data_IF_304568167536
#
_entry.id   IF_304568167536
#
_cell.length_a   1.000
_cell.length_b   1.000
_cell.length_c   1.000
_cell.angle_alpha   90.00
_cell.angle_beta   90.00
_cell.angle_gamma   90.00
#
_symmetry.space_group_name_H-M   'P 1'
#
loop_
_entity.id
_entity.type
_entity.pdbx_description
1 polymer ?
#
# COMPACT_ATOMS: atom_id res chain seq x y z
N UNK A 1 13.18 21.26 41.80
CA UNK A 1 13.47 21.59 40.96
C UNK A 1 12.21 21.39 39.83
N UNK A 2 11.09 21.70 39.87
CA UNK A 2 10.01 20.97 39.09
C UNK A 2 10.59 20.67 37.79
N UNK A 3 10.23 19.60 37.46
CA UNK A 3 10.06 19.02 35.93
C UNK A 3 8.73 19.06 35.27
N UNK A 4 8.71 20.25 34.78
CA UNK A 4 7.44 20.63 34.46
C UNK A 4 7.02 19.86 32.31
N UNK A 5 7.03 18.40 32.75
CA UNK A 5 7.51 18.06 30.92
C UNK A 5 5.77 17.72 30.94
N UNK A 6 5.54 18.70 30.22
CA UNK A 6 3.98 18.82 29.69
C UNK A 6 4.18 18.46 28.11
N UNK A 7 3.87 16.74 27.98
CA UNK A 7 3.52 16.34 27.32
C UNK A 7 2.13 16.34 25.94
N UNK A 8 2.23 17.37 25.33
CA UNK A 8 1.28 18.09 24.16
C UNK A 8 0.53 17.06 23.54
N UNK A 9 0.68 15.91 24.19
CA UNK A 9 -0.15 14.64 23.38
C UNK A 9 -1.11 13.85 24.49
N UNK A 10 -1.31 14.81 25.06
CA UNK A 10 -2.51 14.01 25.66
C UNK A 10 -4.08 13.90 24.95
N UNK A 11 -5.34 13.08 25.51
CA UNK A 11 -5.97 12.39 24.44
C UNK A 11 -7.04 13.20 25.06
N UNK A 12 -7.24 13.35 26.59
CA UNK A 12 -8.20 14.66 27.50
C UNK A 12 -7.33 15.17 27.96
N UNK A 13 -6.72 16.53 27.47
CA UNK A 13 -6.33 18.07 28.34
C UNK A 13 -7.53 18.40 29.24
N UNK A 14 -6.77 18.48 30.43
CA UNK A 14 -7.35 19.19 31.48
C UNK A 14 -7.70 20.79 30.93
N UNK A 15 -9.10 20.74 30.66
CA UNK A 15 -9.59 22.13 30.60
C UNK A 15 -9.83 23.44 31.44
N UNK A 16 -10.00 23.07 32.53
CA UNK A 16 -10.36 23.83 33.73
C UNK A 16 -9.29 23.69 35.04
N UNK A 17 -8.69 24.59 35.33
CA UNK A 17 -7.65 24.52 36.71
C UNK A 17 -8.16 24.13 37.56
N UNK A 18 -7.95 23.27 38.18
CA UNK A 18 -8.17 21.89 39.02
C UNK A 18 -7.21 21.93 40.20
N UNK A 19 -7.60 22.36 41.25
CA UNK A 19 -6.70 22.09 43.10
C UNK A 19 -6.18 21.10 42.91
N UNK A 20 -4.72 20.78 43.47
CA UNK A 20 -4.34 19.31 44.04
C UNK A 20 -4.80 18.82 45.16
N UNK A 21 -5.44 17.40 45.07
CA UNK A 21 -6.21 16.61 45.77
C UNK A 21 -5.52 15.57 46.47
N UNK A 22 -5.00 15.90 47.70
CA UNK A 22 -4.39 15.24 49.01
C UNK A 22 -5.73 14.06 48.15
N UNK A 23 -4.70 12.99 48.51
CA UNK A 23 -6.01 11.46 48.44
C UNK A 23 -6.42 10.75 49.79
N UNK A 24 -6.07 11.72 50.89
CA UNK A 24 -6.48 11.26 52.25
C UNK A 24 -7.83 11.95 53.22
N UNK A 25 -8.32 12.95 52.67
CA UNK A 25 -9.55 13.54 53.21
C UNK A 25 -11.01 13.45 51.77
N UNK A 26 -12.17 13.49 52.34
CA UNK A 26 -12.73 13.64 51.38
C UNK A 26 -13.51 14.79 51.60
N UNK A 27 -13.94 15.37 50.13
CA UNK A 27 -13.90 16.88 49.66
C UNK A 27 -15.41 17.48 50.85
N UNK A 28 -15.33 18.38 51.45
CA UNK A 28 -17.18 19.00 51.91
C UNK A 28 -17.85 18.97 50.22
N UNK A 29 -18.84 18.68 51.38
CA UNK A 29 -20.34 18.27 49.90
C UNK A 29 -21.16 19.86 49.94
N UNK A 30 -21.16 20.38 51.24
CA UNK A 30 -22.02 21.86 50.95
C UNK A 30 -21.09 22.81 50.72
N UNK A 31 -20.02 23.04 51.04
CA UNK A 31 -19.34 23.75 49.64
C UNK A 31 -18.66 23.30 48.96
N UNK A 32 -18.52 22.23 47.96
CA UNK A 32 -18.59 22.26 46.79
C UNK A 32 -19.92 22.34 46.28
N UNK A 33 -20.87 22.66 46.83
CA UNK A 33 -22.48 23.53 46.23
C UNK A 33 -22.13 24.66 46.15
N UNK A 34 -21.26 25.80 46.63
CA UNK A 34 -21.12 26.80 46.94
C UNK A 34 -20.24 27.82 45.93
N UNK A 35 -18.89 26.76 45.50
CA UNK A 35 -17.62 27.07 44.94
C UNK A 35 -17.31 26.44 43.78
N UNK A 36 -16.63 26.74 42.86
CA UNK A 36 -16.91 25.65 41.25
C UNK A 36 -15.56 25.09 41.51
N UNK A 37 -14.25 26.27 42.18
CA UNK A 37 -12.74 24.78 42.49
C UNK A 37 -13.40 23.93 43.45
N UNK A 38 -14.27 24.02 44.52
CA UNK A 38 -14.40 22.47 45.20
C UNK A 38 -15.69 22.01 44.73
N UNK A 39 -16.39 22.46 43.62
CA UNK A 39 -17.04 20.95 42.64
C UNK A 39 -16.02 20.40 42.28
N UNK A 40 -15.00 21.16 41.43
CA UNK A 40 -13.85 20.29 40.45
C UNK A 40 -13.15 19.15 41.67
N UNK A 41 -13.05 19.50 42.54
CA UNK A 41 -12.17 18.56 43.68
C UNK A 41 -13.27 17.48 44.07
N UNK A 42 -14.23 17.86 44.21
CA UNK A 42 -15.76 16.66 44.56
C UNK A 42 -15.60 15.74 43.37
N UNK A 43 -15.92 16.10 42.09
CA UNK A 43 -16.14 15.67 41.05
C UNK A 43 -14.82 14.58 40.47
N UNK A 44 -13.58 15.17 41.32
CA UNK A 44 -12.16 14.41 40.84
C UNK A 44 -12.11 13.45 42.14
N UNK A 45 -12.93 13.39 43.32
CA UNK A 45 -12.67 12.44 44.10
C UNK A 45 -13.69 11.78 43.57
N UNK A 46 -14.76 11.77 43.06
CA UNK A 46 -15.86 11.04 43.01
C UNK A 46 -15.33 10.02 41.99
N UNK A 47 -14.93 10.95 40.96
CA UNK A 47 -14.45 9.92 39.39
C UNK A 47 -13.56 8.96 39.73
N UNK A 48 -12.25 9.86 40.99
CA UNK A 48 -11.65 8.79 41.20
C UNK A 48 -11.93 7.39 42.31
N UNK A 49 -12.94 7.24 42.80
CA UNK A 49 -14.12 6.07 43.28
C UNK A 49 -14.56 5.22 42.25
N UNK A 50 -14.62 5.34 41.35
CA UNK A 50 -15.11 4.48 40.33
C UNK A 50 -13.80 3.48 39.60
N UNK A 51 -14.30 2.62 39.02
CA UNK A 51 -13.17 1.47 37.91
C UNK A 51 -12.82 2.79 36.64
N UNK A 52 -11.49 2.86 36.67
CA UNK A 52 -10.87 3.55 35.33
C UNK A 52 -11.85 2.74 34.19
N UNK A 53 -11.78 1.22 33.89
CA UNK A 53 -12.49 0.81 33.23
C UNK A 53 -13.57 -0.54 33.55
N UNK A 54 -14.65 0.01 33.11
CA UNK A 54 -15.76 -0.63 33.09
C UNK A 54 -16.44 -1.81 32.10
N UNK A 55 -16.62 -3.20 32.06
CA UNK A 55 -17.21 -3.86 31.19
C UNK A 55 -18.85 -4.26 31.01
N UNK A 56 -19.14 -4.27 30.36
CA UNK A 56 -20.80 -4.63 30.52
C UNK A 56 -21.12 -6.12 29.74
N UNK A 57 -21.46 -7.01 30.17
CA UNK A 57 -21.90 -8.19 29.51
C UNK A 57 -22.85 -7.74 28.62
N UNK A 58 -23.05 -7.92 27.82
CA UNK A 58 -23.97 -7.77 26.47
C UNK A 58 -25.02 -9.47 26.38
N UNK A 59 -26.00 -9.35 26.61
CA UNK A 59 -26.87 -10.69 26.72
C UNK A 59 -26.97 -10.50 25.13
N UNK A 60 -26.56 -12.06 24.63
CA UNK A 60 -26.55 -12.63 23.14
C UNK A 60 -27.88 -12.29 22.67
N UNK A 61 -29.24 -11.60 22.80
CA UNK A 61 -30.31 -12.34 22.53
C UNK A 61 -30.83 -11.09 21.83
N UNK A 62 -30.04 -10.03 21.43
CA UNK A 62 -30.54 -8.59 21.33
C UNK A 62 -29.41 -8.10 19.91
N UNK A 63 -28.42 -9.05 19.50
CA UNK A 63 -27.27 -8.16 18.74
C UNK A 63 -27.37 -9.53 17.35
N UNK A 64 -27.85 -9.90 16.98
CA UNK A 64 -28.02 -10.34 15.26
C UNK A 64 -28.15 -8.79 14.25
N UNK A 65 -26.70 -8.21 14.42
CA UNK A 65 -26.78 -6.88 14.12
C UNK A 65 -25.74 -7.76 12.62
N UNK A 66 -26.55 -7.77 11.64
CA UNK A 66 -25.30 -8.53 10.33
C UNK A 66 -24.53 -7.57 10.38
N UNK A 67 -22.90 -8.33 10.49
CA UNK A 67 -21.70 -7.27 10.06
C UNK A 67 -21.61 -7.37 8.73
N UNK A 68 -21.80 -5.84 7.88
CA UNK A 68 -21.48 -5.82 6.48
C UNK A 68 -20.08 -6.02 6.09
N UNK A 69 -19.65 -6.93 5.41
CA UNK A 69 -18.30 -7.18 5.31
C UNK A 69 -18.57 -6.42 3.71
N UNK A 70 -16.92 -5.71 4.16
CA UNK A 70 -16.30 -4.30 3.27
C UNK A 70 -15.88 -5.30 2.10
N UNK A 71 -16.30 -5.20 1.53
CA UNK A 71 -15.92 -6.51 0.00
C UNK A 71 -14.28 -6.38 -0.02
N UNK A 72 -13.55 -7.26 0.28
CA UNK A 72 -12.42 -7.52 -0.34
C UNK A 72 -12.40 -7.84 -1.56
N UNK A 73 -11.81 -7.55 -2.33
CA UNK A 73 -11.73 -7.95 -3.88
C UNK A 73 -11.31 -9.62 -3.99
N UNK A 74 -11.88 -10.78 -4.35
CA UNK A 74 -11.65 -11.82 -3.91
C UNK A 74 -9.87 -12.45 -4.06
N UNK A 75 -9.36 -13.35 -3.48
CA UNK A 75 -8.43 -14.03 -3.23
C UNK A 75 -8.68 -14.75 -4.77
N UNK A 76 -8.41 -15.41 -5.54
CA UNK A 76 -8.78 -15.80 -7.11
C UNK A 76 -7.89 -17.31 -6.49
N UNK A 77 -8.78 -18.09 -6.07
CA UNK A 77 -8.60 -19.44 -5.94
C UNK A 77 -7.28 -19.91 -7.00
N UNK A 78 -6.18 -20.15 -6.27
CA UNK A 78 -4.84 -20.58 -7.24
C UNK A 78 -5.38 -21.61 -7.54
N UNK A 79 -4.70 -22.60 -8.79
CA UNK A 79 -4.80 -23.93 -8.83
C UNK A 79 -3.53 -24.62 -8.74
N UNK A 80 -3.57 -25.59 -8.11
CA UNK A 80 -2.61 -26.60 -7.67
C UNK A 80 -1.77 -26.74 -8.48
N UNK A 81 -1.60 -26.39 -9.87
CA UNK A 81 -0.11 -25.73 -9.88
C UNK A 81 1.45 -25.26 -9.46
N UNK A 82 0.63 -24.05 -9.11
CA UNK A 82 1.31 -23.30 -8.18
C UNK A 82 2.36 -23.49 -7.00
N UNK A 83 1.61 -25.26 -6.68
CA UNK A 83 2.68 -25.59 -5.73
C UNK A 83 4.16 -25.91 -6.61
N UNK A 84 4.00 -26.70 -8.08
CA UNK A 84 5.40 -26.87 -8.15
C UNK A 84 6.19 -25.92 -8.35
N UNK A 85 6.24 -24.51 -8.52
CA UNK A 85 6.21 -23.63 -9.02
C UNK A 85 7.15 -22.97 -7.87
N UNK A 86 6.50 -23.18 -6.68
CA UNK A 86 6.68 -22.75 -5.28
C UNK A 86 7.71 -23.44 -4.88
N UNK A 87 7.78 -24.75 -4.64
CA UNK A 87 8.31 -25.98 -4.32
C UNK A 87 10.22 -26.35 -5.42
N UNK A 88 10.27 -25.32 -6.56
CA UNK A 88 11.66 -25.61 -7.04
C UNK A 88 12.23 -24.63 -7.03
N UNK A 89 11.94 -23.11 -6.44
CA UNK A 89 12.24 -21.81 -6.31
C UNK A 89 13.99 -21.65 -4.74
N UNK A 90 14.65 -22.31 -5.06
CA UNK A 90 15.87 -22.07 -4.13
C UNK A 90 16.05 -20.69 -3.82
N UNK A 91 16.15 -20.27 -2.40
CA UNK A 91 16.98 -18.74 -2.07
C UNK A 91 17.50 -18.29 -3.21
N UNK A 92 18.81 -18.84 -3.89
CA UNK A 92 19.39 -18.52 -4.78
C UNK A 92 18.42 -18.20 -5.68
N UNK A 93 17.74 -18.22 -6.65
CA UNK A 93 16.67 -17.77 -7.26
C UNK A 93 16.27 -16.39 -6.84
N UNK A 94 15.55 -16.38 -5.58
CA UNK A 94 15.09 -15.26 -5.11
C UNK A 94 16.66 -13.76 -4.75
N UNK A 95 17.24 -14.15 -4.73
CA UNK A 95 18.47 -13.56 -4.68
C UNK A 95 18.83 -12.71 -6.29
N UNK A 96 18.92 -13.78 -7.14
CA UNK A 96 19.18 -13.58 -8.28
C UNK A 96 18.23 -12.80 -8.97
N UNK A 97 17.10 -12.80 -9.04
CA UNK A 97 15.84 -12.60 -9.20
C UNK A 97 15.56 -10.97 -9.03
N UNK A 98 15.64 -10.78 -7.95
CA UNK A 98 15.56 -8.86 -6.91
C UNK A 98 16.81 -8.20 -7.48
N UNK A 99 17.89 -9.27 -7.13
CA UNK A 99 19.57 -8.14 -7.52
C UNK A 99 19.55 -7.85 -9.15
N UNK A 100 19.67 -8.82 -10.04
CA UNK A 100 19.71 -9.11 -11.04
C UNK A 100 18.70 -8.41 -11.91
N UNK A 101 17.71 -8.80 -11.72
CA UNK A 101 16.14 -8.80 -12.77
C UNK A 101 15.83 -7.01 -12.51
N UNK A 102 16.12 -6.31 -11.41
CA UNK A 102 15.55 -5.46 -10.92
C UNK A 102 16.61 -4.23 -10.58
N UNK A 103 17.04 -4.54 -9.26
CA UNK A 103 18.14 -3.74 -8.57
C UNK A 103 19.17 -3.17 -10.04
N UNK A 104 19.89 -3.97 -10.44
CA UNK A 104 21.20 -3.90 -11.05
C UNK A 104 20.54 -2.68 -12.37
N UNK A 105 19.36 -3.16 -13.16
CA UNK A 105 18.32 -2.23 -14.00
C UNK A 105 18.26 -0.48 -13.49
N UNK A 106 17.77 -0.94 -12.39
CA UNK A 106 17.09 0.35 -11.44
C UNK A 106 18.25 1.29 -11.09
N UNK A 107 19.51 0.87 -11.04
CA UNK A 107 20.38 1.69 -10.75
C UNK A 107 20.84 2.06 -11.70
N UNK A 108 21.10 1.67 -12.78
CA UNK A 108 21.62 2.02 -14.42
C UNK A 108 20.22 3.16 -14.89
N UNK A 109 19.40 2.86 -14.41
CA UNK A 109 18.35 3.33 -15.06
C UNK A 109 18.15 4.97 -14.44
N UNK A 110 18.62 5.11 -12.35
CA UNK A 110 18.96 6.14 -11.52
C UNK A 110 19.66 6.95 -11.98
N UNK A 111 20.56 6.11 -12.48
CA UNK A 111 22.16 7.05 -12.91
C UNK A 111 21.80 7.59 -14.28
N UNK A 112 21.17 7.45 -15.39
CA UNK A 112 20.83 7.68 -17.07
C UNK A 112 19.51 9.26 -16.18
N UNK A 113 18.78 9.00 -15.29
CA UNK A 113 17.91 10.10 -15.29
C UNK A 113 18.45 10.90 -14.58
N UNK A 114 19.79 11.06 -13.54
CA UNK A 114 20.61 11.65 -13.37
C UNK A 114 20.99 13.20 -14.10
N UNK A 115 21.61 12.50 -15.53
CA UNK A 115 21.69 12.83 -16.48
C UNK A 115 21.06 13.93 -17.48
N UNK A 116 19.89 12.95 -17.74
CA UNK A 116 18.54 13.75 -18.13
C UNK A 116 18.11 14.45 -18.28
N UNK A 117 17.72 14.57 -16.32
CA UNK A 117 17.33 15.48 -15.47
C UNK A 117 17.95 16.96 -15.70
N UNK A 118 19.35 16.89 -16.33
CA UNK A 118 19.30 18.42 -16.48
C UNK A 118 19.30 19.00 -17.86
N UNK A 119 18.78 18.44 -18.83
CA UNK A 119 18.22 18.62 -19.78
C UNK A 119 16.57 19.20 -19.70
N UNK A 120 16.18 20.44 -19.83
CA UNK A 120 14.68 20.69 -19.31
C UNK A 120 13.72 20.83 -20.43
N UNK A 121 13.90 19.40 -21.15
CA UNK A 121 12.31 19.37 -22.22
C UNK A 121 11.03 18.70 -21.49
N UNK A 122 10.01 19.63 -21.69
CA UNK A 122 8.60 18.94 -20.82
C UNK A 122 7.76 19.04 -21.81
N UNK A 123 7.79 18.13 -22.61
CA UNK A 123 6.85 17.52 -23.46
C UNK A 123 5.63 17.13 -22.52
N UNK A 124 4.59 17.47 -22.59
CA UNK A 124 3.30 16.93 -21.98
C UNK A 124 2.62 15.72 -22.77
N UNK A 125 2.45 14.55 -21.72
CA UNK A 125 1.64 13.33 -22.69
C UNK A 125 0.76 13.80 -23.44
N UNK A 126 0.22 12.97 -24.77
CA UNK A 126 -0.61 13.74 -25.89
C UNK A 126 -1.68 12.62 -25.91
N UNK A 127 -3.21 12.97 -25.74
CA UNK A 127 -4.29 11.72 -25.28
C UNK A 127 -4.37 10.64 -26.46
N UNK A 128 -3.17 10.04 -27.42
CA UNK A 128 -3.02 9.22 -28.66
C UNK A 128 -2.43 8.16 -28.00
N UNK A 129 -2.50 7.62 -26.73
CA UNK A 129 -1.94 6.75 -26.04
C UNK A 129 -1.39 4.81 -25.92
N UNK A 130 -3.10 4.98 -27.00
CA UNK A 130 -2.81 3.35 -27.18
C UNK A 130 -2.17 3.11 -28.61
N UNK A 131 -1.61 3.87 -28.75
CA UNK A 131 -0.63 3.78 -30.14
C UNK A 131 0.58 3.51 -29.92
N UNK A 132 1.02 4.20 -28.47
CA UNK A 132 2.10 4.12 -28.11
C UNK A 132 2.73 3.01 -27.56
N UNK A 133 1.85 2.15 -27.19
CA UNK A 133 1.94 0.36 -26.61
C UNK A 133 2.15 -0.32 -27.91
N UNK A 134 2.11 0.05 -28.61
CA UNK A 134 2.40 -0.58 -30.31
C UNK A 134 3.94 -1.29 -30.27
N UNK A 135 5.08 0.03 -29.94
CA UNK A 135 6.42 -0.17 -29.97
C UNK A 135 6.74 -0.08 -28.20
N UNK A 136 7.69 -0.78 -28.15
CA UNK A 136 8.46 -0.97 -26.85
C UNK A 136 9.22 0.46 -26.35
N UNK A 137 9.05 1.31 -25.26
CA UNK A 137 9.37 2.60 -24.35
C UNK A 137 10.88 2.72 -25.06
N UNK A 138 11.05 3.95 -25.27
CA UNK A 138 12.57 4.62 -24.89
C UNK A 138 12.81 4.95 -23.47
N UNK A 139 13.82 4.54 -23.02
CA UNK A 139 14.29 4.92 -21.49
C UNK A 139 14.39 5.94 -21.45
N UNK A 140 15.27 6.42 -22.54
CA UNK A 140 15.78 8.18 -22.44
C UNK A 140 14.41 8.71 -22.11
N UNK A 141 12.80 8.64 -22.71
CA UNK A 141 11.86 8.88 -23.16
C UNK A 141 11.12 9.14 -21.40
N UNK A 142 11.17 7.74 -21.51
CA UNK A 142 10.78 7.58 -20.28
C UNK A 142 11.28 8.30 -18.49
N UNK A 143 12.73 8.68 -18.39
CA UNK A 143 13.24 9.30 -17.83
C UNK A 143 12.55 10.61 -17.85
N UNK A 144 12.46 11.39 -18.82
CA UNK A 144 12.09 12.98 -19.21
C UNK A 144 10.38 13.22 -18.35
N UNK A 145 9.57 11.54 -18.28
CA UNK A 145 8.33 11.73 -17.29
C UNK A 145 8.54 11.97 -16.33
N UNK A 146 7.38 13.18 -16.00
CA UNK A 146 7.44 12.86 -14.43
C UNK A 146 6.63 12.16 -13.50
N UNK A 147 6.83 12.38 -12.35
CA UNK A 147 5.95 10.77 -11.65
C UNK A 147 4.40 11.15 -11.77
N UNK A 148 3.44 11.86 -11.74
CA UNK A 148 2.45 11.87 -11.88
C UNK A 148 1.90 10.97 -13.47
N UNK A 149 2.95 11.68 -14.30
CA UNK A 149 3.01 10.64 -16.13
C UNK A 149 2.82 9.52 -15.76
N UNK A 150 4.02 8.99 -14.82
CA UNK A 150 4.05 7.83 -14.70
C UNK A 150 3.11 7.12 -14.32
N UNK A 151 2.87 7.21 -13.47
CA UNK A 151 1.25 7.47 -12.88
C UNK A 151 -0.02 6.97 -13.87
N UNK A 152 -0.16 7.89 -14.63
CA UNK A 152 -1.48 7.87 -15.46
C UNK A 152 -0.66 6.65 -16.88
N UNK A 153 0.39 6.82 -16.89
CA UNK A 153 1.10 5.23 -18.00
C UNK A 153 1.01 4.08 -17.70
N UNK A 154 0.98 4.02 -15.56
CA UNK A 154 0.83 2.56 -14.88
C UNK A 154 -0.85 2.31 -15.35
N UNK A 155 -1.76 3.08 -14.88
CA UNK A 155 -2.76 3.01 -15.19
C UNK A 155 -3.49 2.36 -16.63
N UNK A 156 -2.94 3.09 -17.59
CA UNK A 156 -3.40 2.93 -19.04
C UNK A 156 -3.22 1.34 -19.43
N UNK A 157 -1.46 1.57 -18.82
CA UNK A 157 -1.19 0.07 -18.77
C UNK A 157 -1.56 -0.89 -18.41
N UNK A 158 -1.94 -0.88 -17.25
CA UNK A 158 -3.03 -1.65 -16.43
C UNK A 158 -4.55 -2.48 -17.16
N UNK A 159 -5.12 -0.71 -17.65
CA UNK A 159 -6.22 -1.61 -18.45
C UNK A 159 -5.96 -2.21 -19.48
N UNK A 160 -4.54 -2.03 -20.24
CA UNK A 160 -4.23 -2.89 -21.58
C UNK A 160 -4.03 -4.51 -21.23
N UNK A 161 -4.15 -4.64 -20.03
CA UNK A 161 -3.26 -6.24 -19.37
C UNK A 161 -5.03 -6.86 -19.94
N UNK A 162 -5.50 -7.17 -20.65
CA UNK A 162 -6.41 -7.83 -20.86
C UNK A 162 -6.25 -8.63 -22.07
N UNK A 163 -6.87 -9.67 -22.18
CA UNK A 163 -6.43 -10.96 -23.69
C UNK A 163 -7.05 -9.85 -25.03
N UNK A 164 -7.88 -9.25 -25.07
CA UNK A 164 -8.46 -8.43 -26.30
C UNK A 164 -6.73 -7.43 -26.79
N UNK A 165 -6.05 -6.99 -25.50
CA UNK A 165 -5.29 -5.94 -26.36
C UNK A 165 -3.72 -6.12 -25.98
N UNK A 166 -3.91 -7.39 -24.92
CA UNK A 166 -2.35 -7.72 -24.62
C UNK A 166 -1.65 -7.85 -26.11
N UNK A 167 -0.40 -7.31 -26.17
CA UNK A 167 0.91 -7.12 -27.16
C UNK A 167 2.08 -7.92 -26.61
N UNK A 168 2.97 -8.00 -27.36
CA UNK A 168 4.24 -8.43 -26.75
C UNK A 168 5.27 -7.03 -26.37
N UNK A 169 4.67 -5.91 -26.60
CA UNK A 169 5.40 -4.83 -26.39
C UNK A 169 4.88 -4.17 -24.75
N UNK A 170 4.11 -4.81 -24.58
CA UNK A 170 3.19 -3.96 -22.86
C UNK A 170 4.48 -4.89 -21.70
N UNK A 171 4.52 -6.23 -22.53
CA UNK A 171 6.14 -6.68 -21.01
C UNK A 171 7.07 -5.82 -21.17
N UNK A 172 8.11 -4.88 -22.17
CA UNK A 172 8.64 -4.20 -22.04
C UNK A 172 7.81 -2.78 -21.79
N UNK A 173 7.23 -2.24 -22.05
CA UNK A 173 6.56 -1.13 -20.97
C UNK A 173 5.95 -1.90 -19.70
N UNK A 174 5.45 -2.29 -18.88
CA UNK A 174 5.29 -2.88 -17.51
C UNK A 174 6.78 -2.58 -16.84
N UNK A 175 7.60 -3.41 -17.79
CA UNK A 175 9.20 -3.69 -16.93
C UNK A 175 9.60 -2.31 -16.48
N UNK A 176 9.64 -1.45 -17.72
CA UNK A 176 10.69 0.03 -18.04
C UNK A 176 9.93 0.60 -16.82
N UNK A 177 8.67 0.70 -16.85
CA UNK A 177 7.91 1.56 -15.90
C UNK A 177 7.70 0.81 -14.61
N UNK A 178 7.68 -0.14 -13.87
CA UNK A 178 8.77 -0.66 -12.56
C UNK A 178 10.16 -0.19 -12.33
N UNK A 179 10.84 0.02 -13.59
CA UNK A 179 12.54 0.04 -13.32
C UNK A 179 12.20 2.38 -12.95
N UNK A 180 11.03 2.50 -13.62
CA UNK A 180 11.43 4.07 -13.72
C UNK A 180 10.81 4.59 -11.74
N UNK A 181 10.21 2.99 -11.32
CA UNK A 181 8.96 3.81 -10.22
C UNK A 181 10.15 3.96 -9.31
N UNK A 182 10.42 5.00 -8.28
CA UNK A 182 11.47 5.53 -7.33
C UNK A 182 10.81 5.40 -6.51
N UNK A 183 11.29 4.69 -5.20
CA UNK A 183 10.79 4.53 -3.75
C UNK A 183 10.76 6.39 -3.08
N UNK A 184 9.86 7.05 -1.82
CA UNK A 184 8.95 6.24 -1.59
C UNK A 184 8.03 6.59 -2.71
N UNK A 185 7.09 5.11 -2.56
CA UNK A 185 5.70 5.16 -3.99
C UNK A 185 4.28 5.47 -3.02
N UNK A 186 3.81 6.06 -3.79
CA UNK A 186 2.38 6.39 -3.15
C UNK A 186 1.58 5.09 -3.20
N UNK A 187 0.80 4.92 -2.53
CA UNK A 187 -0.47 3.51 -2.64
C UNK A 187 -1.22 3.35 -3.72
N UNK A 188 -1.18 4.16 -4.45
CA UNK A 188 -2.09 3.96 -5.86
C UNK A 188 -1.19 3.53 -7.09
N UNK A 189 0.42 3.72 -6.83
CA UNK A 189 1.29 2.99 -7.68
C UNK A 189 1.26 1.24 -7.34
N UNK A 190 1.06 1.11 -5.98
CA UNK A 190 1.20 -0.07 -5.34
C UNK A 190 -0.17 -0.88 -5.67
N UNK A 191 -1.23 -0.09 -5.52
CA UNK A 191 -2.65 -0.47 -6.26
C UNK A 191 -2.52 -0.95 -7.74
N UNK A 192 -2.27 -0.25 -8.68
CA UNK A 192 -2.12 -0.71 -10.04
C UNK A 192 -1.06 -1.25 -10.39
N UNK A 193 0.22 -2.11 -9.74
CA UNK A 193 1.20 -2.83 -9.92
C UNK A 193 0.65 -4.00 -9.14
N UNK A 194 -0.23 -4.35 -8.24
CA UNK A 194 -1.13 -5.22 -7.95
C UNK A 194 -2.13 -5.60 -9.12
N UNK A 195 -2.92 -4.98 -9.38
CA UNK A 195 -3.70 -4.95 -10.81
C UNK A 195 -3.30 -5.85 -12.17
N UNK A 196 -1.74 -5.00 -12.09
CA UNK A 196 -1.12 -5.67 -13.58
C UNK A 196 -0.76 -7.05 -12.99
N UNK A 197 -0.08 -7.56 -11.46
CA UNK A 197 0.56 -8.90 -11.25
C UNK A 197 -0.93 -9.91 -11.58
N UNK A 198 -2.00 -9.64 -10.60
CA UNK A 198 -3.12 -10.21 -11.37
C UNK A 198 -3.65 -10.10 -12.49
N UNK A 199 -3.79 -9.18 -13.15
CA UNK A 199 -3.98 -9.36 -14.40
C UNK A 199 -3.38 -10.37 -15.25
N UNK A 200 -1.94 -10.66 -15.42
CA UNK A 200 -0.58 -11.45 -15.50
C UNK A 200 -0.90 -12.82 -15.52
N UNK A 201 -1.21 -13.20 -14.03
CA UNK A 201 -1.77 -14.65 -13.84
C UNK A 201 -3.13 -14.86 -14.30
N UNK A 202 -4.18 -13.74 -14.40
CA UNK A 202 -5.21 -14.14 -15.33
C UNK A 202 -4.91 -14.44 -17.05
N UNK A 203 -4.38 -13.87 -17.35
CA UNK A 203 -3.81 -13.72 -18.78
C UNK A 203 -3.11 -15.42 -19.19
N UNK A 204 -2.51 -15.60 -17.86
CA UNK A 204 -1.59 -16.65 -18.44
C UNK A 204 -2.84 -18.10 -18.10
N UNK A 205 -3.46 -18.24 -17.20
CA UNK A 205 -4.39 -19.07 -17.66
C UNK A 205 -5.54 -19.19 -18.67
N UNK A 206 -5.63 -17.61 -19.18
CA UNK A 206 -6.38 -17.84 -20.62
C UNK A 206 -6.03 -18.12 -21.82
N UNK A 207 -4.38 -18.09 -21.92
CA UNK A 207 -3.81 -18.20 -22.80
C UNK A 207 -2.97 -19.69 -22.57
N UNK A 208 -2.82 -20.48 -21.48
CA UNK A 208 -2.47 -21.77 -21.75
C UNK A 208 -3.88 -22.85 -22.19
N UNK A 209 -4.98 -21.94 -21.99
CA UNK A 209 -6.53 -22.82 -22.87
C UNK A 209 -5.79 -22.85 -24.13
N UNK A 210 -5.46 -21.68 -25.14
CA UNK A 210 -5.39 -21.43 -26.34
C UNK A 210 -4.09 -21.91 -26.80
N UNK A 211 -3.15 -21.92 -26.59
CA UNK A 211 -1.71 -22.84 -27.04
C UNK A 211 -1.10 -22.27 -28.15
N UNK A 212 -0.90 -20.67 -28.56
CA UNK A 212 -0.88 -19.60 -29.35
C UNK A 212 0.18 -18.62 -29.02
N UNK A 213 0.19 -18.60 -27.75
CA UNK A 213 0.98 -17.09 -27.16
C UNK A 213 2.83 -17.80 -27.54
N UNK A 214 3.54 -16.54 -27.83
CA UNK A 214 5.06 -16.58 -27.28
C UNK A 214 5.57 -16.85 -25.96
N UNK A 215 6.38 -17.36 -26.15
CA UNK A 215 7.10 -18.10 -24.89
C UNK A 215 7.70 -17.37 -23.79
N UNK A 216 7.86 -16.17 -24.33
CA UNK A 216 8.67 -14.74 -23.83
C UNK A 216 7.81 -14.04 -22.78
N UNK A 217 6.10 -13.93 -23.30
CA UNK A 217 4.97 -13.56 -22.53
C UNK A 217 4.41 -14.51 -21.27
N UNK A 218 4.14 -15.82 -21.97
CA UNK A 218 3.89 -16.65 -19.88
C UNK A 218 5.06 -16.82 -19.66
N UNK A 219 6.76 -16.22 -19.83
CA UNK A 219 7.82 -16.19 -18.85
C UNK A 219 7.39 -14.93 -18.06
N UNK A 220 7.04 -14.00 -18.96
CA UNK A 220 6.96 -12.55 -18.34
C UNK A 220 5.77 -12.48 -17.15
N UNK A 221 4.33 -13.38 -17.59
CA UNK A 221 3.35 -13.58 -16.88
C UNK A 221 3.32 -14.51 -15.76
N UNK A 222 4.75 -15.22 -15.46
CA UNK A 222 5.70 -15.70 -14.16
C UNK A 222 6.37 -14.32 -13.54
N UNK A 223 6.81 -14.16 -13.74
CA UNK A 223 7.87 -13.56 -13.50
C UNK A 223 7.64 -12.15 -12.60
N UNK A 224 6.40 -11.37 -13.44
CA UNK A 224 5.50 -10.18 -13.13
C UNK A 224 5.25 -10.13 -11.85
N UNK A 225 4.41 -11.14 -11.12
CA UNK A 225 4.03 -11.16 -9.69
C UNK A 225 5.49 -11.44 -8.83
N UNK A 226 6.21 -12.06 -9.12
CA UNK A 226 7.62 -12.67 -8.54
C UNK A 226 8.45 -10.88 -8.11
N UNK A 227 8.11 -10.13 -9.38
CA UNK A 227 9.06 -8.61 -9.71
C UNK A 227 7.85 -7.79 -8.45
N UNK A 228 6.36 -7.61 -8.69
CA UNK A 228 5.64 -6.78 -7.46
C UNK A 228 6.10 -6.96 -6.48
N UNK A 229 6.05 -8.33 -5.97
CA UNK A 229 6.11 -9.14 -4.84
C UNK A 229 7.43 -8.44 -4.11
N UNK A 230 8.72 -8.89 -4.55
CA UNK A 230 9.54 -8.88 -4.48
C UNK A 230 10.24 -7.38 -3.99
N UNK A 231 10.11 -6.63 -5.91
CA UNK A 231 10.82 -5.88 -5.79
C UNK A 231 10.36 -4.68 -4.85
N UNK A 232 8.73 -4.71 -4.60
CA UNK A 232 8.15 -3.70 -4.30
C UNK A 232 7.21 -4.38 -2.77
N UNK A 233 7.79 -5.17 -2.03
CA UNK A 233 7.74 -5.64 -0.96
C UNK A 233 5.99 -6.17 -0.60
N UNK A 234 5.21 -6.44 -1.90
CA UNK A 234 3.89 -6.97 -2.38
C UNK A 234 3.61 -8.46 -1.79
N UNK A 235 4.53 -9.54 -0.66
CA UNK A 235 4.21 -10.42 -1.01
C UNK A 235 3.17 -11.35 -0.70
N UNK A 236 1.96 -10.62 -0.34
CA UNK A 236 0.67 -11.19 -0.21
C UNK A 236 -0.04 -11.92 -1.54
N UNK A 237 0.89 -10.81 -2.26
CA UNK A 237 0.27 -11.38 -3.78
C UNK A 237 0.66 -13.00 -4.19
N UNK A 238 1.97 -13.70 -3.69
CA UNK A 238 2.06 -14.92 -4.15
C UNK A 238 1.49 -16.27 -3.53
N UNK A 239 0.66 -16.02 -2.70
CA UNK A 239 -0.39 -16.64 -1.99
C UNK A 239 -1.00 -17.17 -2.93
#
# INVERSE_FOLDING_TARGET
>A
MSSSDSSDSELLVQALPAPDVEPSEPPDLEKALTSPEEYIKWVRYEASTYSGVMHAAVNSEQTAIQESYNFSEPEEDISTSHELLLLSFEETVQVVTSEFLYLSPFKEYRALKSVISLEKNKERLSSKTLELFKSPPSLSWIAHRSRADLGTLLEMVTSCCTKKNWNSALRVWIFALMIALEPPLHPDFYHSLRAIAKRCRKLKKDYEEVSDMNSLDLQFFDLCPLLVARAFGQLDILK
#
